data_IF_503788513460
#
_entry.id   IF_503788513460
#
_cell.length_a   1.000
_cell.length_b   1.000
_cell.length_c   1.000
_cell.angle_alpha   90.00
_cell.angle_beta   90.00
_cell.angle_gamma   90.00
#
_symmetry.space_group_name_H-M   'P 1'
#
loop_
_entity.id
_entity.type
_entity.pdbx_description
1 polymer ?
#
# COMPACT_ATOMS: atom_id res chain seq x y z
N UNK A 1 -14.45 -29.67 3.05
CA UNK A 1 -13.43 -29.27 3.79
C UNK A 1 -12.50 -29.00 2.81
N UNK A 2 -12.48 -27.48 2.45
CA UNK A 2 -11.90 -27.26 1.99
C UNK A 2 -9.76 -27.34 2.26
N UNK A 3 -9.46 -28.41 1.88
CA UNK A 3 -7.96 -28.33 2.09
C UNK A 3 -7.27 -26.80 1.55
N UNK A 4 -6.51 -26.31 2.66
CA UNK A 4 -5.45 -25.13 2.17
C UNK A 4 -4.53 -25.77 1.96
N UNK A 5 -4.21 -26.79 0.92
CA UNK A 5 -3.04 -27.18 0.29
C UNK A 5 -1.75 -26.21 -0.07
N UNK A 6 -0.64 -25.74 0.67
CA UNK A 6 0.09 -24.93 0.22
C UNK A 6 0.44 -25.40 -1.33
N UNK A 7 1.58 -24.10 -1.90
CA UNK A 7 1.67 -24.55 -3.19
C UNK A 7 2.78 -25.47 -2.63
N UNK A 8 3.31 -26.63 -4.00
CA UNK A 8 4.11 -27.57 -3.68
C UNK A 8 5.54 -26.93 -3.94
N UNK A 9 6.78 -27.24 -3.23
CA UNK A 9 8.16 -26.61 -3.57
C UNK A 9 8.36 -26.03 -5.37
N UNK A 10 8.29 -27.38 -6.10
CA UNK A 10 8.71 -26.72 -7.42
C UNK A 10 7.30 -25.89 -8.04
N UNK A 11 6.09 -25.64 -7.60
CA UNK A 11 5.40 -24.63 -8.05
C UNK A 11 5.64 -23.39 -7.51
N UNK A 12 6.20 -22.75 -5.84
CA UNK A 12 6.47 -21.89 -5.56
C UNK A 12 8.00 -21.27 -6.44
N UNK A 13 9.12 -22.40 -6.53
CA UNK A 13 10.09 -22.07 -7.21
C UNK A 13 9.99 -21.79 -8.57
N UNK A 14 8.74 -22.67 -9.57
CA UNK A 14 8.53 -21.47 -10.38
C UNK A 14 7.82 -20.82 -10.41
N UNK A 15 7.01 -19.78 -10.17
CA UNK A 15 6.26 -18.89 -9.74
C UNK A 15 7.63 -18.05 -9.20
N UNK A 16 8.50 -17.85 -8.16
CA UNK A 16 9.40 -17.32 -8.03
C UNK A 16 10.70 -16.77 -9.43
N UNK A 17 10.57 -17.74 -10.35
CA UNK A 17 11.58 -17.75 -11.39
C UNK A 17 10.86 -17.33 -12.39
N UNK A 18 9.33 -16.99 -12.83
CA UNK A 18 8.41 -16.00 -13.79
C UNK A 18 8.38 -14.51 -13.18
N UNK A 19 8.81 -14.55 -11.80
CA UNK A 19 8.38 -13.00 -11.17
C UNK A 19 9.51 -12.31 -11.76
N UNK A 20 10.71 -13.08 -12.41
CA UNK A 20 11.94 -12.67 -12.55
C UNK A 20 12.96 -12.20 -11.46
N UNK A 21 14.11 -11.68 -11.96
CA UNK A 21 15.05 -11.33 -11.17
C UNK A 21 14.06 -10.77 -9.42
N UNK A 22 14.98 -11.44 -8.53
CA UNK A 22 14.72 -10.73 -7.04
C UNK A 22 15.73 -10.58 -6.89
N UNK A 23 15.54 -8.91 -5.40
CA UNK A 23 14.78 -9.13 -5.25
C UNK A 23 13.47 -7.65 -6.23
N UNK A 24 12.50 -8.06 -6.85
CA UNK A 24 11.32 -7.44 -7.14
C UNK A 24 10.92 -6.14 -6.16
N UNK A 25 11.52 -4.73 -6.51
CA UNK A 25 11.23 -3.16 -6.26
C UNK A 25 10.14 -2.48 -6.96
N UNK A 26 9.27 -2.13 -6.22
CA UNK A 26 8.85 -0.98 -6.77
C UNK A 26 7.45 0.05 -5.97
N UNK A 27 6.50 0.98 -6.05
CA UNK A 27 6.35 1.65 -5.26
C UNK A 27 5.22 0.99 -5.09
N UNK A 28 4.38 1.61 -3.96
CA UNK A 28 3.04 0.75 -3.28
C UNK A 28 2.26 1.42 -3.94
N UNK A 29 2.40 3.08 -4.28
CA UNK A 29 1.03 3.61 -4.89
C UNK A 29 1.42 3.84 -6.12
N UNK A 30 0.68 3.52 -7.08
CA UNK A 30 0.79 4.14 -8.92
C UNK A 30 1.12 6.00 -8.54
N UNK A 31 1.39 6.34 -9.87
CA UNK A 31 2.34 8.19 -9.47
C UNK A 31 1.08 8.92 -9.52
N UNK A 32 0.29 8.26 -10.19
CA UNK A 32 -1.11 9.69 -10.54
C UNK A 32 -1.48 9.59 -9.13
N UNK A 33 -1.69 8.77 -8.20
CA UNK A 33 -2.01 8.89 -6.61
C UNK A 33 -1.18 9.73 -5.80
N UNK A 34 0.08 9.41 -6.14
CA UNK A 34 0.96 10.51 -5.45
C UNK A 34 0.86 11.52 -5.80
N UNK A 35 0.80 12.03 -6.54
CA UNK A 35 0.44 13.52 -7.52
C UNK A 35 -0.90 14.26 -7.50
N UNK A 36 -1.75 13.33 -7.11
CA UNK A 36 -3.30 14.08 -6.68
C UNK A 36 -3.40 14.40 -5.19
N UNK A 37 -2.33 13.32 -4.61
CA UNK A 37 -2.40 13.43 -3.21
C UNK A 37 -1.73 14.86 -2.72
N UNK A 38 -0.73 14.81 -3.39
CA UNK A 38 0.02 16.99 -3.66
C UNK A 38 -0.97 17.83 -3.99
N UNK A 39 -1.77 17.02 -5.02
CA UNK A 39 -2.73 18.30 -5.38
C UNK A 39 -3.48 18.84 -4.49
N UNK A 40 -4.65 17.59 -4.23
CA UNK A 40 -5.34 17.91 -3.45
C UNK A 40 -4.41 18.85 -2.01
N UNK A 41 -3.67 18.39 -1.18
CA UNK A 41 -3.06 19.07 -0.12
C UNK A 41 -2.74 20.28 -0.06
N UNK A 42 -2.12 20.51 -1.29
CA UNK A 42 -1.94 22.16 -2.03
C UNK A 42 -3.20 22.94 -1.96
N UNK A 43 -4.10 22.40 -2.79
CA UNK A 43 -5.73 23.08 -2.79
C UNK A 43 -5.58 23.46 -1.11
N UNK A 44 -6.00 22.57 -0.38
CA UNK A 44 -6.62 22.67 0.84
C UNK A 44 -6.14 23.78 1.73
N UNK A 45 -4.42 23.98 1.28
CA UNK A 45 -3.74 24.79 1.84
C UNK A 45 -3.78 25.97 1.23
N UNK A 46 -4.23 26.18 0.20
CA UNK A 46 -4.31 27.73 -0.59
C UNK A 46 -5.67 27.87 0.21
N UNK A 47 -6.92 27.16 0.00
CA UNK A 47 -8.15 27.44 0.58
C UNK A 47 -8.20 27.87 2.20
N UNK A 48 -7.27 27.28 2.90
CA UNK A 48 -7.16 28.02 4.51
C UNK A 48 -6.71 28.97 4.36
N UNK A 49 -5.04 29.30 3.45
CA UNK A 49 -4.70 30.54 3.34
C UNK A 49 -5.81 31.98 2.93
N UNK A 50 -6.38 31.41 2.07
CA UNK A 50 -7.57 32.64 1.60
C UNK A 50 -8.45 32.54 2.45
N UNK A 51 -9.07 31.59 3.38
CA UNK A 51 -10.26 31.73 4.30
C UNK A 51 -9.06 32.27 5.98
N UNK A 52 -8.24 32.13 6.09
CA UNK A 52 -7.33 32.61 7.24
C UNK A 52 -7.32 34.54 6.95
N UNK A 53 -7.09 34.71 5.76
CA UNK A 53 -7.20 36.09 5.41
C UNK A 53 -7.94 37.00 5.23
N UNK A 54 -9.41 36.34 5.57
CA UNK A 54 -10.88 36.80 5.59
C UNK A 54 -11.31 37.22 7.14
N UNK A 55 -12.13 38.58 7.11
CA UNK A 55 -12.50 38.60 8.44
C UNK A 55 -13.19 37.77 9.06
N UNK A 56 -13.98 36.04 8.66
CA UNK A 56 -14.13 35.38 9.08
C UNK A 56 -13.42 34.73 9.34
N UNK A 57 -12.32 34.77 8.93
CA UNK A 57 -10.86 33.84 9.77
C UNK A 57 -10.44 34.18 10.87
N UNK A 58 -10.58 35.58 10.86
CA UNK A 58 -9.48 36.40 12.10
C UNK A 58 -10.38 35.69 13.12
N UNK A 59 -12.09 35.65 13.00
CA UNK A 59 -12.48 35.82 14.58
C UNK A 59 -12.33 34.30 14.97
N UNK A 60 -11.76 33.51 14.00
CA UNK A 60 -11.50 31.76 14.85
C UNK A 60 -11.01 31.72 15.61
N UNK A 61 -11.76 30.93 16.75
CA UNK A 61 -10.58 31.04 18.11
C UNK A 61 -9.34 29.94 17.83
N UNK A 62 -8.24 30.40 18.72
CA UNK A 62 -6.66 29.68 18.83
C UNK A 62 -6.94 27.70 18.67
N UNK A 63 -8.00 27.68 19.02
CA UNK A 63 -8.16 26.04 19.36
C UNK A 63 -8.74 25.48 18.06
N UNK A 64 -9.50 26.11 17.37
CA UNK A 64 -9.48 25.98 15.89
C UNK A 64 -8.23 26.12 15.04
N UNK A 65 -7.79 27.13 15.28
CA UNK A 65 -6.29 27.43 13.80
C UNK A 65 -5.46 26.03 14.73
N UNK A 66 -5.46 25.57 15.55
CA UNK A 66 -4.36 25.26 16.03
C UNK A 66 -4.74 23.69 15.52
N UNK A 67 -5.86 23.15 15.69
CA UNK A 67 -6.72 21.36 15.45
C UNK A 67 -6.41 21.54 13.80
N UNK A 68 -6.73 22.71 13.21
CA UNK A 68 -6.58 22.50 11.24
C UNK A 68 -4.78 22.13 11.00
N UNK A 69 -3.92 23.53 11.77
CA UNK A 69 -2.64 22.83 11.42
C UNK A 69 -2.34 21.41 11.48
N UNK A 70 -3.08 20.96 12.95
CA UNK A 70 -2.12 19.46 13.01
C UNK A 70 -3.00 18.67 11.80
N UNK A 71 -3.69 19.18 11.34
CA UNK A 71 -4.54 18.01 10.34
C UNK A 71 -3.49 18.61 9.10
N UNK A 72 -3.20 19.32 8.67
CA UNK A 72 -2.16 19.88 7.74
C UNK A 72 -1.23 19.07 8.03
N UNK A 73 -0.39 19.64 9.48
CA UNK A 73 0.74 18.65 9.36
C UNK A 73 0.54 17.02 9.24
N UNK A 74 -0.46 16.49 9.60
CA UNK A 74 -1.02 15.05 9.47
C UNK A 74 -1.33 14.37 7.98
N UNK A 75 -1.86 15.33 6.86
CA UNK A 75 -1.95 15.02 5.69
C UNK A 75 -0.44 15.25 4.77
N UNK A 76 0.02 16.05 5.14
CA UNK A 76 1.58 16.34 4.54
C UNK A 76 2.47 15.20 4.70
N UNK A 77 2.37 14.34 5.86
CA UNK A 77 2.93 13.35 7.05
C UNK A 77 2.68 11.67 6.02
N UNK A 78 1.18 12.02 5.84
CA UNK A 78 0.70 10.81 5.06
C UNK A 78 1.18 10.91 3.66
N UNK A 79 0.72 11.98 2.65
CA UNK A 79 1.46 12.36 1.59
C UNK A 79 2.76 11.59 0.98
N UNK A 80 3.76 11.86 2.37
CA UNK A 80 4.94 11.83 2.54
C UNK A 80 5.32 10.55 2.26
N UNK A 81 4.52 9.41 3.42
CA UNK A 81 4.60 8.24 3.39
C UNK A 81 4.09 7.36 1.96
N UNK A 82 3.36 7.98 1.42
CA UNK A 82 2.24 7.40 -0.02
C UNK A 82 3.72 7.29 -1.05
N UNK A 83 4.65 8.53 -0.88
CA UNK A 83 5.43 9.12 -2.03
C UNK A 83 6.60 8.10 -1.76
N UNK A 84 7.29 7.60 -0.61
CA UNK A 84 8.05 6.87 -0.11
C UNK A 84 7.94 5.43 0.22
N UNK A 85 6.62 4.85 0.13
CA UNK A 85 5.95 3.64 0.17
C UNK A 85 6.48 2.44 -1.33
N UNK A 86 7.23 1.59 -0.43
CA UNK A 86 7.76 0.16 -1.79
C UNK A 86 7.54 -0.79 -0.79
N UNK A 87 6.71 -1.50 -1.78
CA UNK A 87 6.74 -3.16 -1.88
C UNK A 87 7.95 -3.83 -2.39
N UNK A 88 8.14 -4.63 -1.65
CA UNK A 88 9.11 -5.49 -2.02
C UNK A 88 8.93 -6.87 -2.21
N UNK A 89 9.63 -7.71 -3.49
CA UNK A 89 9.31 -9.39 -3.29
C UNK A 89 10.32 -9.65 -3.17
N UNK A 90 10.67 -10.71 -2.22
CA UNK A 90 12.18 -11.37 -1.77
C UNK A 90 12.03 -13.01 -1.88
N UNK A 91 12.93 -13.74 -1.71
CA UNK A 91 13.41 -15.44 -1.68
C UNK A 91 12.30 -15.56 -0.36
N UNK A 92 12.57 -14.76 0.68
CA UNK A 92 12.00 -14.91 1.88
C UNK A 92 10.91 -14.43 2.29
N UNK A 93 10.05 -13.81 1.50
CA UNK A 93 8.80 -13.31 1.54
C UNK A 93 8.34 -11.99 0.91
N UNK A 94 7.39 -11.11 1.39
CA UNK A 94 6.83 -10.33 0.81
C UNK A 94 7.11 -9.13 1.80
N UNK A 95 7.51 -7.72 1.47
CA UNK A 95 8.13 -6.91 2.21
C UNK A 95 7.36 -5.23 2.09
N UNK A 96 6.81 -4.61 2.81
CA UNK A 96 6.29 -3.48 2.27
C UNK A 96 6.18 -2.31 3.97
N UNK A 97 7.00 -0.97 2.85
CA UNK A 97 7.51 0.32 3.93
C UNK A 97 6.40 0.97 3.41
N UNK A 98 6.13 0.92 4.90
CA UNK A 98 4.69 2.08 5.07
C UNK A 98 4.77 3.05 6.12
N UNK A 99 4.00 3.28 7.11
CA UNK A 99 3.59 4.21 8.17
C UNK A 99 4.40 3.07 9.34
N UNK A 100 4.15 1.52 9.14
CA UNK A 100 5.17 0.64 9.43
C UNK A 100 5.58 -0.11 8.66
N UNK A 101 6.44 -1.06 9.21
CA UNK A 101 7.03 -2.53 8.11
C UNK A 101 5.74 -3.57 8.37
N UNK A 102 5.62 -3.82 7.23
CA UNK A 102 5.02 -5.40 6.94
C UNK A 102 5.93 -5.92 6.44
N UNK A 103 5.76 -7.32 7.13
CA UNK A 103 6.43 -8.26 6.06
C UNK A 103 5.60 -9.65 6.12
N UNK A 104 5.85 -10.22 5.55
CA UNK A 104 5.30 -12.23 5.80
C UNK A 104 6.09 -12.85 4.98
N UNK A 105 6.74 -14.20 5.42
CA UNK A 105 7.31 -15.09 5.06
C UNK A 105 6.31 -15.75 3.77
N UNK A 106 6.82 -16.78 2.90
CA UNK A 106 6.05 -17.28 2.17
C UNK A 106 5.89 -18.54 2.46
N UNK A 107 5.94 -19.00 3.62
CA UNK A 107 6.06 -20.60 4.48
C UNK A 107 4.86 -19.87 5.76
N UNK A 108 4.02 -18.56 5.89
CA UNK A 108 3.34 -18.10 6.84
C UNK A 108 1.56 -18.30 6.09
N UNK A 109 2.06 -17.86 4.50
CA UNK A 109 1.11 -17.98 3.32
C UNK A 109 0.19 -18.88 3.17
N UNK A 110 -1.18 -18.93 3.82
CA UNK A 110 -1.95 -20.61 3.40
C UNK A 110 -3.18 -19.97 1.70
N UNK A 111 -2.83 -18.38 1.87
CA UNK A 111 -4.01 -17.78 0.84
C UNK A 111 -3.88 -16.61 0.34
N UNK A 112 -3.92 -16.54 -0.91
CA UNK A 112 -3.52 -15.11 -1.17
C UNK A 112 -4.62 -14.82 -2.90
N UNK A 113 -5.28 -13.21 -1.84
CA UNK A 113 -6.22 -13.37 -2.97
C UNK A 113 -5.67 -11.57 -3.77
N UNK A 114 -5.54 -11.62 -4.92
CA UNK A 114 -5.57 -10.24 -6.08
C UNK A 114 -6.86 -9.29 -6.08
N UNK A 115 -7.15 -8.10 -5.33
CA UNK A 115 -7.98 -7.47 -6.08
C UNK A 115 -7.67 -6.17 -6.69
N UNK A 116 -7.72 -6.23 -7.83
CA UNK A 116 -7.55 -4.81 -9.00
C UNK A 116 -8.91 -3.82 -8.64
N UNK A 117 -8.41 -2.91 -7.66
CA UNK A 117 -8.61 -1.43 -7.36
C UNK A 117 -8.32 0.09 -8.25
N UNK A 118 -8.91 0.62 -8.72
CA UNK A 118 -8.86 1.61 -9.42
C UNK A 118 -7.22 2.32 -9.03
N UNK A 119 -7.73 2.51 -7.76
CA UNK A 119 -6.83 3.71 -7.52
C UNK A 119 -5.78 2.50 -6.46
N UNK A 120 -5.42 1.45 -6.31
CA UNK A 120 -4.23 0.71 -5.98
C UNK A 120 -4.64 -1.22 -6.20
N UNK A 121 -3.91 -1.59 -6.71
CA UNK A 121 -3.85 -3.03 -6.70
C UNK A 121 -3.40 -3.65 -5.36
N UNK A 122 -4.31 -4.71 -4.90
CA UNK A 122 -3.97 -4.72 -3.60
C UNK A 122 -3.76 -6.51 -3.83
N UNK A 123 -2.56 -6.84 -2.76
CA UNK A 123 -2.25 -8.60 -2.56
C UNK A 123 -3.34 -8.83 -1.04
N UNK A 124 -4.09 -9.85 -0.71
CA UNK A 124 -4.69 -9.94 0.64
C UNK A 124 -4.06 -10.99 0.70
N UNK A 125 -2.79 -11.43 1.51
CA UNK A 125 -2.19 -12.55 1.89
C UNK A 125 -3.10 -12.97 3.79
N UNK A 126 -3.72 -14.48 3.66
CA UNK A 126 -4.05 -15.10 4.45
C UNK A 126 -3.00 -16.00 5.51
N UNK A 127 -2.93 -15.95 6.57
CA UNK A 127 -2.15 -16.42 7.67
C UNK A 127 -3.25 -17.42 7.98
N UNK A 128 -2.53 -18.71 8.61
CA UNK A 128 -3.36 -19.65 9.17
C UNK A 128 -3.44 -19.16 10.80
N UNK A 129 -3.04 -18.59 11.45
CA UNK A 129 -3.40 -17.87 12.71
C UNK A 129 -3.09 -16.17 12.74
N UNK A 130 -3.37 -15.73 11.85
CA UNK A 130 -3.45 -14.27 12.20
C UNK A 130 -4.08 -13.57 11.03
N UNK A 131 -3.77 -11.88 11.19
CA UNK A 131 -4.70 -11.23 10.70
C UNK A 131 -4.29 -11.49 9.29
N UNK A 132 -5.11 -10.63 8.16
CA UNK A 132 -5.06 -10.76 6.88
C UNK A 132 -3.48 -9.77 6.79
N UNK A 133 -2.91 -9.66 6.07
CA UNK A 133 -1.86 -8.47 5.37
C UNK A 133 -1.83 -8.15 4.11
N UNK A 134 -1.99 -6.84 3.68
CA UNK A 134 -2.31 -6.49 2.76
C UNK A 134 -1.11 -5.98 2.22
N UNK A 135 -0.79 -5.67 0.76
CA UNK A 135 0.54 -5.50 0.34
C UNK A 135 -0.04 -4.65 -0.90
N UNK A 136 0.53 -3.42 -1.64
CA UNK A 136 -0.05 -2.72 -2.52
C UNK A 136 1.14 -3.19 -3.79
N UNK A 137 0.35 -2.58 -4.82
CA UNK A 137 1.58 -2.66 -5.95
C UNK A 137 0.66 -1.56 -6.97
N UNK A 138 1.90 -0.36 -7.20
CA UNK A 138 1.85 1.04 -8.16
C UNK A 138 2.25 0.74 -9.34
N UNK A 139 2.86 -0.23 -9.35
CA UNK A 139 4.11 -0.68 -10.55
C UNK A 139 3.33 -2.04 -11.19
N UNK A 140 3.17 -2.15 -12.68
CA UNK A 140 2.51 -2.75 -13.46
C UNK A 140 3.35 -4.35 -12.87
N UNK A 141 4.83 -4.52 -13.28
CA UNK A 141 5.58 -5.52 -12.33
C UNK A 141 4.99 -6.12 -11.42
N UNK A 142 5.19 -5.50 -10.13
CA UNK A 142 4.55 -5.85 -9.35
C UNK A 142 2.82 -6.20 -9.32
N UNK A 143 1.80 -5.62 -9.86
CA UNK A 143 0.75 -5.86 -9.80
C UNK A 143 0.64 -7.33 -11.08
N UNK A 144 2.00 -7.63 -11.95
CA UNK A 144 1.92 -9.09 -12.91
C UNK A 144 2.19 -10.02 -11.67
N UNK A 145 3.33 -9.70 -10.76
CA UNK A 145 3.71 -10.38 -9.65
C UNK A 145 2.59 -10.79 -8.85
N UNK A 146 1.96 -10.14 -8.59
CA UNK A 146 0.69 -10.16 -7.25
C UNK A 146 -0.24 -11.01 -8.07
N UNK A 147 -0.57 -10.64 -9.54
CA UNK A 147 -1.77 -12.08 -10.05
C UNK A 147 -0.90 -13.20 -9.96
N UNK A 148 -0.28 -13.72 -10.45
CA UNK A 148 0.84 -14.83 -10.38
C UNK A 148 0.91 -15.57 -8.85
N UNK A 149 1.36 -14.56 -7.66
CA UNK A 149 0.95 -15.32 -6.59
C UNK A 149 -0.34 -15.51 -6.39
N UNK A 150 -1.10 -14.33 -6.07
CA UNK A 150 -2.63 -15.26 -5.89
C UNK A 150 -3.09 -16.34 -6.74
N UNK A 151 -2.09 -17.07 -8.38
CA UNK A 151 -2.68 -17.77 -8.86
C UNK A 151 -2.11 -18.93 -7.93
N UNK A 152 -0.92 -18.90 -7.76
CA UNK A 152 -0.31 -20.21 -7.00
C UNK A 152 -0.58 -20.40 -5.75
N UNK A 153 -1.01 -19.56 -4.93
CA UNK A 153 -1.69 -19.39 -3.55
C UNK A 153 -3.01 -18.95 -3.53
N UNK A 154 -3.58 -19.41 -4.67
CA UNK A 154 -5.13 -19.83 -4.34
C UNK A 154 -5.70 -21.15 -4.03
N UNK A 155 -7.26 -20.94 -3.45
CA UNK A 155 -8.05 -21.91 -2.61
C UNK A 155 -8.51 -23.19 -3.89
N UNK A 156 -7.63 -23.96 -3.60
CA UNK A 156 -8.36 -25.19 -4.10
C UNK A 156 -9.71 -26.16 -3.55
#
# INVERSE_FOLDING_TARGET
>A
MFSTQRPDEHEHRTMLAEIGPLPLEGPAWPQWVKWLAWLVLAAVILRLVFTAASPAGQMVGTAVKISVILCVIGLTVLARYMHTSVTRITEAGLEQSWIGRREIAWEDITFAKFIPLISSKKLICFTGRGRPVTFQAGSRELQIAFARIATVYRRR
#
